data_IF_804509805510
#
_entry.id   IF_804509805510
#
_cell.length_a   1.000
_cell.length_b   1.000
_cell.length_c   1.000
_cell.angle_alpha   90.00
_cell.angle_beta   90.00
_cell.angle_gamma   90.00
#
_symmetry.space_group_name_H-M   'P 1'
#
loop_
_entity.id
_entity.type
_entity.pdbx_description
1 polymer ?
#
# COMPACT_ATOMS: atom_id res chain seq x y z
N UNK A 1 -38.51 -5.84 38.37
CA UNK A 1 -39.26 -5.15 37.27
C UNK A 1 -38.01 -3.90 37.22
N UNK A 2 -37.11 -5.05 36.42
CA UNK A 2 -36.46 -4.33 35.32
C UNK A 2 -36.15 -3.73 34.10
N UNK A 3 -36.49 -2.44 34.18
CA UNK A 3 -36.30 -1.61 33.06
C UNK A 3 -35.41 -1.68 32.14
N UNK A 4 -35.10 -2.31 31.25
CA UNK A 4 -34.20 -2.38 30.13
C UNK A 4 -34.09 -0.91 29.35
N UNK A 5 -33.15 -0.34 29.32
CA UNK A 5 -32.33 0.46 28.66
C UNK A 5 -31.86 0.61 27.16
N UNK A 6 -33.55 1.20 26.24
CA UNK A 6 -33.13 1.16 24.94
C UNK A 6 -31.87 2.07 24.28
N UNK A 7 -30.84 1.34 24.39
CA UNK A 7 -29.65 2.38 23.84
C UNK A 7 -29.95 2.40 22.21
N UNK A 8 -30.29 3.19 21.95
CA UNK A 8 -30.52 3.30 20.25
C UNK A 8 -29.19 3.94 19.46
N UNK A 9 -28.85 3.07 18.60
CA UNK A 9 -27.88 3.23 18.10
C UNK A 9 -27.91 4.76 17.37
N UNK A 10 -26.74 5.61 17.04
CA UNK A 10 -26.98 7.38 16.34
C UNK A 10 -26.89 6.60 14.86
N UNK A 11 -28.17 6.97 14.31
CA UNK A 11 -28.57 7.06 12.84
C UNK A 11 -27.12 7.58 12.37
N UNK A 12 -26.54 6.51 11.26
CA UNK A 12 -24.93 6.25 10.34
C UNK A 12 -25.49 8.32 9.52
N UNK A 13 -24.67 9.04 9.72
CA UNK A 13 -24.21 9.96 9.25
C UNK A 13 -24.11 9.96 8.02
N UNK A 14 -24.91 9.80 6.80
CA UNK A 14 -24.70 9.42 5.26
C UNK A 14 -24.11 10.97 4.72
N UNK A 15 -22.90 10.68 4.30
CA UNK A 15 -22.03 12.27 3.95
C UNK A 15 -22.78 12.00 2.66
N UNK A 16 -23.02 13.59 2.55
CA UNK A 16 -23.53 14.18 1.11
C UNK A 16 -23.04 14.15 0.11
N UNK A 17 -23.14 14.00 -1.30
CA UNK A 17 -22.07 13.88 -2.30
C UNK A 17 -21.15 15.39 -2.40
N UNK A 18 -21.83 16.09 -1.89
CA UNK A 18 -20.93 17.61 -1.72
C UNK A 18 -19.94 17.26 -0.99
N UNK A 19 -19.92 16.38 -0.11
CA UNK A 19 -19.08 16.59 1.15
C UNK A 19 -17.43 15.83 0.77
N UNK A 20 -18.09 15.01 -0.53
CA UNK A 20 -16.59 14.15 -1.03
C UNK A 20 -15.97 14.92 -2.13
N UNK A 21 -16.31 16.25 -2.61
CA UNK A 21 -15.58 16.84 -3.58
C UNK A 21 -14.31 17.64 -2.86
N UNK A 22 -13.25 16.77 -3.05
CA UNK A 22 -11.90 17.40 -3.23
C UNK A 22 -11.74 18.99 -3.47
N UNK A 23 -11.39 19.58 -2.82
CA UNK A 23 -11.03 21.12 -3.15
C UNK A 23 -10.74 21.42 -4.88
N UNK A 24 -10.99 21.53 -5.68
CA UNK A 24 -11.17 21.88 -6.95
C UNK A 24 -9.92 23.06 -7.54
N UNK A 25 -8.79 23.24 -6.76
CA UNK A 25 -8.10 24.11 -7.44
C UNK A 25 -6.78 24.19 -6.83
N UNK A 26 -6.30 22.73 -5.90
CA UNK A 26 -4.33 23.09 -5.74
C UNK A 26 -3.76 22.22 -7.06
N UNK A 27 -2.91 23.37 -7.54
CA UNK A 27 -2.03 22.65 -8.72
C UNK A 27 -1.68 20.98 -8.48
N UNK A 28 -1.00 20.18 -9.75
CA UNK A 28 -1.28 19.31 -9.56
C UNK A 28 0.72 18.89 -8.25
N UNK A 29 0.32 17.95 -7.10
CA UNK A 29 1.23 18.15 -6.55
C UNK A 29 2.25 17.08 -6.84
N UNK A 30 3.46 17.25 -6.94
CA UNK A 30 4.80 16.12 -7.61
C UNK A 30 4.25 15.18 -6.31
N UNK A 31 4.24 14.01 -6.83
CA UNK A 31 3.89 12.99 -6.23
C UNK A 31 5.22 12.15 -6.43
N UNK A 32 5.62 10.92 -5.33
CA UNK A 32 6.83 10.08 -5.44
C UNK A 32 6.00 8.94 -5.67
N UNK A 33 6.36 8.30 -7.15
CA UNK A 33 5.88 6.80 -7.35
C UNK A 33 6.53 5.96 -6.33
N UNK A 34 5.89 5.14 -5.42
CA UNK A 34 6.26 3.65 -3.92
C UNK A 34 5.61 2.51 -4.98
N UNK A 35 6.21 1.59 -5.09
CA UNK A 35 6.11 0.47 -5.92
C UNK A 35 6.36 -0.87 -4.39
N UNK A 36 5.10 -1.12 -3.56
CA UNK A 36 5.38 -1.99 -2.72
C UNK A 36 5.23 -3.20 -2.76
N UNK A 37 6.75 -3.79 -2.62
CA UNK A 37 6.91 -5.54 -2.28
C UNK A 37 6.50 -6.20 -3.52
N UNK A 38 7.10 -6.01 -4.48
CA UNK A 38 6.79 -6.08 -5.74
C UNK A 38 8.00 -7.54 -6.19
N UNK A 39 7.89 -8.78 -5.13
CA UNK A 39 8.43 -9.89 -5.08
C UNK A 39 8.03 -10.87 -4.69
N UNK A 40 8.99 -12.05 -5.37
CA UNK A 40 9.13 -13.25 -5.86
C UNK A 40 8.09 -13.90 -4.67
N UNK A 41 7.89 -13.38 -3.28
CA UNK A 41 7.37 -14.21 -1.88
C UNK A 41 5.64 -14.46 -2.66
N UNK A 42 5.44 -12.44 -2.99
CA UNK A 42 3.91 -12.79 -3.07
C UNK A 42 3.52 -12.77 -4.65
N UNK A 43 4.90 -12.97 -5.72
CA UNK A 43 3.85 -13.54 -6.88
C UNK A 43 4.14 -15.22 -7.15
N UNK A 44 4.16 -15.74 -6.25
CA UNK A 44 4.32 -17.40 -6.02
C UNK A 44 2.85 -17.61 -5.44
N UNK A 45 1.35 -17.40 -6.33
CA UNK A 45 0.16 -17.88 -6.17
C UNK A 45 0.09 -19.36 -5.15
N UNK A 46 1.20 -19.99 -5.25
CA UNK A 46 0.68 -21.28 -4.43
C UNK A 46 1.47 -21.12 -2.70
N UNK A 47 2.34 -19.98 -2.46
CA UNK A 47 3.12 -19.78 -1.05
C UNK A 47 1.98 -19.11 -0.74
N UNK A 48 2.01 -19.18 0.87
CA UNK A 48 1.43 -18.68 1.93
C UNK A 48 1.11 -17.08 1.66
N UNK A 49 1.80 -16.45 1.09
CA UNK A 49 1.79 -14.69 0.79
C UNK A 49 1.64 -14.62 -0.78
N UNK A 50 1.05 -15.54 -1.49
CA UNK A 50 0.51 -15.50 -2.93
C UNK A 50 -0.47 -14.59 -3.33
N UNK A 51 -0.39 -13.55 -3.87
CA UNK A 51 -1.54 -12.44 -4.06
C UNK A 51 -2.40 -13.11 -5.59
N UNK A 52 -3.18 -12.98 -5.60
CA UNK A 52 -4.08 -13.89 -7.29
C UNK A 52 -3.91 -13.08 -7.97
N UNK A 53 -3.69 -12.02 -7.88
CA UNK A 53 -4.05 -11.25 -8.81
C UNK A 53 -3.02 -10.31 -9.26
N UNK A 54 -1.49 -10.74 -8.84
CA UNK A 54 -0.28 -10.04 -8.87
C UNK A 54 0.50 -9.86 -10.16
N UNK A 55 0.15 -10.70 -11.05
CA UNK A 55 0.10 -10.56 -12.73
C UNK A 55 -0.85 -9.06 -13.24
N UNK A 56 -1.36 -9.13 -13.09
CA UNK A 56 -2.09 -7.77 -13.12
C UNK A 56 -1.99 -7.01 -12.63
N UNK A 57 -1.52 -6.46 -11.13
CA UNK A 57 -0.57 -5.30 -10.39
C UNK A 57 0.61 -4.98 -11.54
N UNK A 58 1.14 -6.10 -11.32
CA UNK A 58 2.58 -6.09 -12.13
C UNK A 58 2.36 -5.14 -13.71
N UNK A 59 1.54 -5.37 -14.52
CA UNK A 59 0.94 -5.06 -16.03
C UNK A 59 0.17 -3.54 -15.32
N UNK A 60 -0.52 -2.99 -14.60
CA UNK A 60 -1.12 -2.03 -14.39
C UNK A 60 -0.03 -0.90 -13.83
N UNK A 61 1.03 -1.57 -13.32
CA UNK A 61 2.40 -1.00 -12.92
C UNK A 61 3.06 -0.47 -13.72
N UNK A 62 3.62 -1.41 -14.97
CA UNK A 62 4.27 -1.35 -16.03
C UNK A 62 3.87 -0.43 -17.20
N UNK A 63 2.39 0.30 -16.73
CA UNK A 63 1.94 1.04 -18.06
C UNK A 63 1.84 2.45 -17.15
N UNK A 64 1.45 2.51 -16.22
CA UNK A 64 2.01 3.59 -15.39
C UNK A 64 3.41 4.11 -15.53
N UNK A 65 4.65 2.96 -14.99
CA UNK A 65 5.70 3.79 -15.23
C UNK A 65 6.15 3.66 -16.88
N UNK A 66 5.11 3.14 -17.63
CA UNK A 66 5.95 3.78 -19.08
C UNK A 66 5.56 5.40 -19.45
N UNK A 67 3.96 5.80 -19.24
CA UNK A 67 3.69 6.78 -19.01
C UNK A 67 4.23 7.92 -18.16
N UNK A 68 3.99 7.75 -16.93
CA UNK A 68 4.67 8.76 -16.29
C UNK A 68 5.65 8.93 -15.90
N UNK A 69 6.75 7.99 -16.14
CA UNK A 69 8.74 8.23 -16.37
C UNK A 69 9.42 8.75 -15.10
N UNK A 70 8.78 8.79 -14.14
CA UNK A 70 9.46 9.13 -12.87
C UNK A 70 10.30 8.02 -12.26
N UNK A 71 11.37 8.39 -11.66
CA UNK A 71 11.92 7.43 -10.71
C UNK A 71 10.69 7.20 -10.02
N UNK A 72 11.32 5.53 -9.57
CA UNK A 72 10.16 4.97 -8.56
C UNK A 72 11.35 4.82 -7.75
N UNK A 73 10.25 4.37 -5.96
CA UNK A 73 11.01 3.74 -4.56
C UNK A 73 10.35 2.39 -4.70
N UNK A 74 11.09 1.54 -4.96
CA UNK A 74 10.90 0.05 -4.90
C UNK A 74 10.88 -0.17 -3.04
N UNK A 75 10.06 -0.85 -2.97
CA UNK A 75 9.92 -1.14 -1.65
C UNK A 75 9.81 -3.08 -2.07
N UNK A 76 11.07 -3.28 -0.61
CA UNK A 76 11.26 -4.62 -0.54
C UNK A 76 10.62 -5.39 1.29
N UNK A 77 9.99 -6.28 1.23
CA UNK A 77 9.87 -6.97 2.61
C UNK A 77 10.59 -7.55 2.69
N UNK A 78 11.75 -7.50 3.72
CA UNK A 78 13.06 -8.72 4.23
C UNK A 78 12.80 -9.18 5.35
N UNK A 79 12.58 -10.29 5.96
CA UNK A 79 12.61 -11.04 7.64
C UNK A 79 13.60 -10.62 8.02
N UNK A 80 13.58 -10.33 9.48
CA UNK A 80 14.52 -10.02 10.47
C UNK A 80 15.00 -11.16 10.95
N UNK A 81 15.65 -11.55 10.45
CA UNK A 81 16.31 -12.68 11.14
C UNK A 81 16.31 -12.91 13.06
N UNK A 82 16.51 -12.01 13.06
CA UNK A 82 16.32 -12.08 14.99
C UNK A 82 15.03 -11.77 15.39
N UNK A 83 13.53 -11.62 14.62
CA UNK A 83 12.59 -12.14 14.80
C UNK A 83 11.75 -11.20 16.61
N UNK A 84 11.95 -9.83 16.46
CA UNK A 84 11.37 -9.42 17.79
C UNK A 84 10.33 -9.08 18.06
N UNK A 85 10.17 -9.48 19.05
CA UNK A 85 8.24 -9.44 19.63
C UNK A 85 7.29 -10.47 18.95
N UNK A 86 6.50 -9.76 18.72
CA UNK A 86 5.33 -10.42 17.84
C UNK A 86 5.71 -11.41 16.31
N UNK A 87 7.47 -10.95 15.95
CA UNK A 87 7.19 -11.35 14.84
C UNK A 87 7.53 -13.48 15.05
N UNK A 88 8.40 -13.90 15.82
CA UNK A 88 8.01 -15.16 16.20
C UNK A 88 6.79 -15.88 16.21
N UNK A 89 5.94 -15.34 16.67
CA UNK A 89 4.53 -16.06 15.96
C UNK A 89 4.04 -15.96 15.39
N UNK A 90 4.61 -14.90 14.35
CA UNK A 90 4.06 -14.41 13.13
C UNK A 90 4.28 -15.31 12.36
N UNK A 91 5.34 -15.86 12.40
CA UNK A 91 6.17 -16.20 11.25
C UNK A 91 5.96 -18.69 11.59
N UNK A 92 5.61 -18.39 12.89
CA UNK A 92 4.92 -19.31 13.37
C UNK A 92 4.27 -19.84 12.50
N UNK A 93 2.98 -19.42 12.72
CA UNK A 93 1.59 -19.11 11.28
C UNK A 93 2.37 -19.19 10.16
N UNK A 94 3.31 -18.46 9.74
CA UNK A 94 3.61 -18.17 8.06
C UNK A 94 4.48 -18.73 7.75
N UNK A 95 5.25 -20.44 8.06
CA UNK A 95 6.74 -21.25 8.20
C UNK A 95 6.94 -20.76 6.89
N UNK A 96 6.19 -21.18 5.81
CA UNK A 96 6.88 -21.33 4.52
C UNK A 96 7.55 -19.84 4.40
N UNK A 97 7.09 -18.47 4.67
CA UNK A 97 7.75 -17.25 4.61
C UNK A 97 8.83 -16.53 5.68
N UNK A 98 9.44 -18.18 6.27
CA UNK A 98 10.55 -17.66 7.24
C UNK A 98 11.77 -17.79 7.09
N UNK A 99 11.81 -17.46 5.75
CA UNK A 99 12.95 -17.42 4.15
C UNK A 99 14.31 -16.34 5.08
N UNK A 100 15.44 -17.12 4.79
CA UNK A 100 17.03 -16.46 5.25
C UNK A 100 16.56 -14.85 4.22
N UNK A 101 17.27 -13.96 5.15
CA UNK A 101 17.21 -12.51 4.48
C UNK A 101 17.94 -12.58 2.93
N UNK A 102 18.89 -13.52 2.44
CA UNK A 102 20.17 -13.24 1.06
C UNK A 102 18.89 -14.54 0.45
N UNK A 103 17.77 -14.74 0.51
CA UNK A 103 16.90 -15.87 -0.08
C UNK A 103 16.27 -15.05 -1.44
N UNK A 104 16.60 -15.54 -2.78
CA UNK A 104 15.48 -14.91 -4.22
C UNK A 104 14.18 -14.83 -3.57
N UNK A 105 13.81 -15.69 -2.54
CA UNK A 105 11.92 -14.99 -2.60
C UNK A 105 12.07 -13.61 -2.50
N UNK A 106 12.46 -13.03 -1.79
CA UNK A 106 12.75 -11.62 -1.44
C UNK A 106 13.27 -10.48 -2.94
N UNK A 107 13.34 -11.30 -3.84
CA UNK A 107 13.98 -10.28 -4.72
C UNK A 107 12.51 -10.05 -5.58
N UNK A 108 13.18 -8.59 -6.25
CA UNK A 108 11.90 -7.68 -6.49
C UNK A 108 11.89 -8.45 -8.44
N UNK A 109 10.14 -8.90 -8.24
CA UNK A 109 10.20 -9.35 -10.13
C UNK A 109 10.45 -8.54 -11.18
N UNK A 110 10.23 -7.36 -10.85
CA UNK A 110 10.57 -6.31 -11.79
C UNK A 110 12.08 -5.49 -11.78
N UNK A 111 12.87 -5.14 -13.08
CA UNK A 111 13.82 -4.61 -13.11
C UNK A 111 13.88 -3.22 -12.57
N UNK A 112 15.03 -2.84 -11.14
CA UNK A 112 15.26 -1.84 -10.58
C UNK A 112 15.89 -0.78 -12.25
N UNK A 113 15.21 0.58 -12.29
CA UNK A 113 16.06 0.99 -13.40
C UNK A 113 16.95 2.11 -12.79
N UNK A 114 17.77 3.07 -14.20
CA UNK A 114 18.79 3.53 -13.83
C UNK A 114 18.18 5.00 -12.76
N UNK A 115 18.64 5.61 -11.43
CA UNK A 115 17.45 6.48 -10.74
C UNK A 115 16.35 5.88 -9.84
N UNK A 116 15.71 4.75 -9.55
CA UNK A 116 14.83 4.16 -9.14
C UNK A 116 16.10 4.42 -8.06
N UNK A 117 15.22 4.14 -6.78
CA UNK A 117 15.81 3.74 -5.54
C UNK A 117 15.40 2.15 -5.04
N UNK A 118 15.60 1.48 -3.92
CA UNK A 118 15.50 0.18 -3.35
C UNK A 118 15.50 0.52 -1.98
N UNK A 119 14.05 0.39 -1.20
CA UNK A 119 13.92 0.60 0.45
C UNK A 119 13.78 -1.09 1.18
N UNK A 120 14.93 -1.33 1.76
CA UNK A 120 14.29 -3.00 2.31
C UNK A 120 13.93 -2.34 4.00
N UNK A 121 12.51 -3.69 4.34
CA UNK A 121 12.29 -3.78 5.32
C UNK A 121 11.89 -4.56 6.21
N UNK A 122 11.94 -5.20 7.15
CA UNK A 122 11.51 -5.98 8.09
C UNK A 122 9.63 -6.14 8.37
N UNK A 123 8.97 -4.96 8.32
CA UNK A 123 7.66 -4.37 8.70
C UNK A 123 6.89 -4.18 7.59
N UNK A 124 5.63 -4.59 7.54
CA UNK A 124 4.65 -4.22 6.93
C UNK A 124 4.36 -2.54 6.37
N UNK A 125 4.24 -1.64 7.18
CA UNK A 125 4.40 -0.28 7.18
C UNK A 125 6.05 -0.38 6.19
N UNK A 126 6.21 0.69 5.37
CA UNK A 126 7.33 1.20 5.04
C UNK A 126 7.35 2.61 4.90
N UNK A 127 6.13 2.96 5.92
CA UNK A 127 5.89 4.45 6.47
C UNK A 127 6.91 4.54 7.33
N UNK A 128 8.57 4.99 7.68
CA UNK A 128 9.44 5.67 8.27
C UNK A 128 10.34 6.63 8.09
N UNK A 129 11.61 7.31 9.08
CA UNK A 129 12.75 7.67 8.81
C UNK A 129 13.19 7.52 7.39
N UNK A 130 13.82 6.15 6.87
CA UNK A 130 14.35 6.06 5.64
C UNK A 130 12.98 6.86 4.58
N UNK A 131 12.08 6.09 4.48
CA UNK A 131 10.73 6.24 3.30
C UNK A 131 10.62 8.21 3.44
N UNK A 132 10.43 8.50 5.01
CA UNK A 132 10.06 10.18 5.01
C UNK A 132 11.68 11.04 4.26
N UNK A 133 13.04 10.26 4.26
CA UNK A 133 13.54 11.00 3.71
C UNK A 133 14.24 11.10 2.53
N UNK A 134 13.56 9.36 1.44
CA UNK A 134 13.60 9.51 0.47
C UNK A 134 12.45 10.49 -0.34
N UNK A 135 11.69 10.91 0.12
CA UNK A 135 9.97 11.53 -0.16
C UNK A 135 10.38 12.89 0.44
N UNK A 136 11.16 13.37 1.26
CA UNK A 136 11.42 15.21 1.83
C UNK A 136 10.77 15.78 0.88
N UNK A 137 11.34 15.62 -0.52
CA UNK A 137 11.05 16.65 -1.80
C UNK A 137 9.55 16.71 -2.04
N UNK A 138 8.76 16.03 -2.03
CA UNK A 138 8.03 15.17 -2.35
C UNK A 138 6.47 15.92 -1.47
N UNK A 139 5.48 16.04 -1.70
CA UNK A 139 3.94 16.65 -0.83
C UNK A 139 2.95 15.57 -0.84
N UNK A 140 3.46 14.70 -2.01
CA UNK A 140 2.47 13.38 -2.01
C UNK A 140 3.09 12.10 -2.65
N UNK A 141 2.14 11.18 -1.91
CA UNK A 141 3.18 9.64 -1.85
C UNK A 141 1.77 9.09 -3.25
N UNK A 142 2.32 8.65 -4.15
CA UNK A 142 1.39 7.44 -4.99
C UNK A 142 1.83 5.85 -5.07
N UNK A 143 0.80 5.60 -4.15
CA UNK A 143 1.27 3.67 -3.51
C UNK A 143 0.74 2.78 -4.80
N UNK A 144 1.71 1.74 -5.03
CA UNK A 144 1.04 1.14 -5.91
C UNK A 144 1.90 -0.50 -5.33
N UNK A 145 1.40 -1.82 -5.58
CA UNK A 145 1.70 -2.81 -5.36
C UNK A 145 0.74 -3.82 -4.50
N UNK A 146 1.77 -4.31 -3.32
CA UNK A 146 1.13 -5.79 -2.89
C UNK A 146 2.08 -5.74 -1.09
N UNK A 147 0.75 -6.41 0.43
CA UNK A 147 -0.61 -6.32 0.03
C UNK A 147 -1.23 -5.32 0.21
N UNK A 148 -2.28 -5.26 -0.60
CA UNK A 148 -3.08 -4.11 0.36
C UNK A 148 -3.58 -3.96 1.38
N UNK A 149 -4.09 -5.15 1.65
CA UNK A 149 -4.49 -5.44 3.16
C UNK A 149 -3.15 -5.51 4.46
N UNK A 150 -2.29 -5.25 3.90
CA UNK A 150 -0.73 -5.18 4.97
C UNK A 150 -0.33 -3.65 4.57
N UNK A 151 0.43 -4.42 3.69
CA UNK A 151 2.38 -2.83 3.25
C UNK A 151 1.56 -2.07 2.57
N UNK A 152 0.50 -2.11 2.14
CA UNK A 152 -0.05 -0.78 1.04
C UNK A 152 -0.73 0.20 2.07
N UNK A 153 -1.86 -0.26 2.87
CA UNK A 153 -2.89 0.26 3.91
C UNK A 153 -1.52 0.86 5.14
N UNK A 154 -0.96 0.12 5.40
CA UNK A 154 -0.08 0.32 6.54
C UNK A 154 0.66 1.25 6.13
N UNK A 155 1.27 1.27 4.86
CA UNK A 155 2.57 2.73 4.32
C UNK A 155 1.71 3.80 4.38
N UNK A 156 0.21 3.89 3.68
CA UNK A 156 -0.37 4.82 3.36
C UNK A 156 -0.94 5.40 4.63
N UNK A 157 -1.31 4.78 5.95
CA UNK A 157 -1.97 5.29 6.85
C UNK A 157 -0.41 5.97 7.40
N UNK A 158 0.47 5.72 7.64
CA UNK A 158 1.70 5.84 8.40
C UNK A 158 2.14 7.00 7.49
N UNK A 159 1.59 7.59 6.23
CA UNK A 159 2.47 8.57 5.61
C UNK A 159 1.35 9.79 5.53
N UNK A 160 -0.15 9.18 6.09
CA UNK A 160 -1.30 10.45 6.21
C UNK A 160 -0.86 10.96 7.53
N UNK A 161 -0.63 10.01 8.69
CA UNK A 161 -0.24 10.43 9.80
C UNK A 161 0.99 11.76 9.64
N UNK A 162 1.85 11.15 9.12
CA UNK A 162 2.88 12.26 8.86
C UNK A 162 2.61 13.44 8.13
N UNK A 163 1.25 13.61 7.59
CA UNK A 163 0.49 14.67 6.82
C UNK A 163 0.68 14.93 5.35
N UNK A 164 1.52 13.33 4.55
CA UNK A 164 1.30 13.81 3.14
C UNK A 164 0.31 13.35 2.41
N UNK A 165 -0.11 13.52 1.64
CA UNK A 165 -1.28 13.09 0.57
C UNK A 165 -0.42 12.32 0.12
N UNK A 166 -1.65 11.07 -0.06
CA UNK A 166 -1.43 9.99 -0.56
C UNK A 166 -2.33 9.33 -1.67
N UNK A 167 -2.15 8.99 -2.75
CA UNK A 167 -3.08 8.14 -3.22
C UNK A 167 -2.62 6.84 -3.79
N UNK A 168 -3.35 6.02 -3.15
CA UNK A 168 -3.52 4.48 -4.00
C UNK A 168 -4.41 4.34 -4.97
N UNK A 169 -3.29 3.66 -6.41
CA UNK A 169 -3.95 3.01 -7.56
C UNK A 169 -4.46 2.05 -7.13
N UNK A 170 -5.81 1.95 -7.25
CA UNK A 170 -6.86 0.97 -7.10
C UNK A 170 -6.53 -0.34 -8.09
N UNK A 171 -6.22 -0.18 -9.21
CA UNK A 171 -5.75 -1.32 -10.32
C UNK A 171 -4.45 -1.34 -10.44
N UNK A 172 -4.17 -1.13 -9.87
CA UNK A 172 -2.58 -1.56 -9.50
C UNK A 172 -2.27 -2.13 -7.92
N UNK A 173 -3.00 -2.61 -7.49
CA UNK A 173 -3.15 -2.81 -5.73
C UNK A 173 -3.50 -4.41 -5.90
N UNK A 174 -2.90 -5.35 -5.14
CA UNK A 174 -3.21 -6.62 -5.13
C UNK A 174 -3.48 -7.04 -3.14
N UNK A 175 -4.59 -7.44 -3.06
CA UNK A 175 -4.20 -8.23 -1.48
C UNK A 175 -3.99 -9.63 -1.40
N UNK A 176 -4.31 -10.53 -0.27
CA UNK A 176 -4.12 -11.72 -0.47
C UNK A 176 -5.55 -12.64 -0.97
N UNK A 177 -6.54 -11.74 -0.60
CA UNK A 177 -7.37 -12.16 -1.59
C UNK A 177 -8.10 -11.01 -1.87
N UNK A 178 -9.42 -11.39 -2.88
CA UNK A 178 -10.03 -9.85 -3.16
C UNK A 178 -10.91 -9.45 -2.34
N UNK A 179 -11.72 -10.16 -1.49
CA UNK A 179 -12.25 -9.91 0.18
C UNK A 179 -11.75 -8.39 0.91
N UNK A 180 -10.61 -9.00 1.69
CA UNK A 180 -9.72 -8.51 2.04
C UNK A 180 -8.80 -7.13 1.57
N UNK A 181 -8.87 -7.20 0.01
CA UNK A 181 -8.39 -6.22 -0.84
C UNK A 181 -9.40 -5.05 -0.57
N UNK A 182 -10.87 -5.62 -0.92
CA UNK A 182 -12.02 -4.22 -0.95
C UNK A 182 -12.07 -4.08 0.18
N UNK A 183 -11.80 -4.80 1.31
CA UNK A 183 -12.06 -4.15 2.60
C UNK A 183 -10.69 -3.11 3.19
N UNK A 184 -10.04 -3.10 2.82
CA UNK A 184 -8.50 -2.60 2.85
C UNK A 184 -8.58 -0.98 1.90
N UNK A 185 -9.39 -1.19 0.83
CA UNK A 185 -9.73 0.09 0.15
C UNK A 185 -10.42 0.77 0.55
N UNK A 186 -11.76 0.13 1.04
CA UNK A 186 -13.17 0.92 1.85
C UNK A 186 -12.56 1.36 2.95
N UNK A 187 -11.96 0.82 3.69
CA UNK A 187 -10.86 1.51 4.73
C UNK A 187 -10.08 2.68 4.72
N UNK A 188 -9.10 2.62 4.01
CA UNK A 188 -8.20 3.59 3.05
C UNK A 188 -9.30 4.90 2.51
N UNK A 189 -10.65 4.51 1.90
CA UNK A 189 -11.46 5.66 1.73
C UNK A 189 -12.04 6.71 2.16
N UNK A 190 -12.21 5.91 3.61
CA UNK A 190 -12.34 7.25 5.11
C UNK A 190 -11.42 8.13 5.13
N UNK A 191 -10.36 8.20 4.70
CA UNK A 191 -9.51 9.06 4.91
C UNK A 191 -9.18 10.09 4.16
N UNK A 192 -10.01 10.28 3.13
CA UNK A 192 -10.95 11.46 2.07
C UNK A 192 -10.86 12.78 2.91
N UNK A 193 -10.40 13.65 2.09
CA UNK A 193 -9.07 13.76 0.96
C UNK A 193 -7.48 13.47 1.52
N UNK A 194 -7.14 13.11 2.67
CA UNK A 194 -5.64 12.93 3.09
C UNK A 194 -5.18 11.84 1.85
N UNK A 195 -5.95 11.40 2.04
CA UNK A 195 -5.65 9.94 1.06
C UNK A 195 -7.14 9.87 0.09
N UNK A 196 -6.42 9.28 -1.64
CA UNK A 196 -7.35 9.19 -2.34
C UNK A 196 -7.25 8.15 -3.14
N UNK A 197 -8.28 7.38 -3.78
CA UNK A 197 -8.43 6.23 -4.35
C UNK A 197 -8.46 6.51 -5.84
N UNK A 198 -7.76 5.94 -6.61
CA UNK A 198 -7.80 6.43 -7.99
C UNK A 198 -7.12 4.93 -8.83
N UNK A 199 -8.19 4.88 -10.28
CA UNK A 199 -7.14 3.96 -11.04
C UNK A 199 -6.09 4.35 -11.86
N UNK A 200 -5.07 4.00 -12.50
CA UNK A 200 -3.83 4.40 -13.20
C UNK A 200 -3.80 5.42 -14.41
N UNK A 201 -5.56 4.89 -14.74
CA UNK A 201 -6.00 5.81 -15.77
C UNK A 201 -6.58 6.84 -15.29
N UNK A 202 -7.26 7.24 -14.25
CA UNK A 202 -7.23 8.30 -13.78
C UNK A 202 -6.33 9.26 -13.37
N UNK A 203 -5.27 8.53 -12.70
CA UNK A 203 -4.26 9.43 -12.41
C UNK A 203 -3.39 9.74 -13.19
N UNK A 204 -3.34 9.19 -14.64
CA UNK A 204 -2.66 9.73 -15.55
C UNK A 204 -3.31 11.05 -16.56
N UNK A 205 -4.69 10.74 -16.05
CA UNK A 205 -5.55 12.07 -16.91
C UNK A 205 -5.50 13.12 -15.48
N UNK A 206 -5.10 13.23 -14.70
CA UNK A 206 -5.50 14.26 -13.26
C UNK A 206 -4.39 15.68 -13.48
#
# INVERSE_FOLDING_TARGET
MSTASDASVPAEQQRTPEQNRAPQNRAPRKGALVFIDMQNIFADQAGQWGVSNYAEVEQAMARLRERDGSPVIWTRFVRDPEEHGAWADYYDRWDECRAEPESAVWDLTSPVREGDQVLSMPTFSKWGEQLAEMTKDYDRLVLAGVATDCCVIGTALGAVDAGKWVTVLTDACGGGTKEVHDQAMAIMDCFNPMLTLMTVDEYLNS
#
